data_IF_824695447663
#
_entry.id   IF_824695447663
#
_cell.length_a   1.000
_cell.length_b   1.000
_cell.length_c   1.000
_cell.angle_alpha   90.00
_cell.angle_beta   90.00
_cell.angle_gamma   90.00
#
_symmetry.space_group_name_H-M   'P 1'
#
loop_
_entity.id
_entity.type
_entity.pdbx_description
1 polymer ?
#
# COMPACT_ATOMS: atom_id res chain seq x y z
N UNK A 1 3.01 -15.28 -13.96
CA UNK A 1 1.44 -14.72 -12.78
C UNK A 1 2.40 -14.09 -11.90
N UNK A 2 2.08 -12.96 -11.89
CA UNK A 2 2.25 -11.70 -11.21
C UNK A 2 1.93 -11.68 -9.48
N UNK A 3 2.46 -11.40 -8.58
CA UNK A 3 2.34 -11.58 -6.82
C UNK A 3 0.70 -10.89 -7.08
N UNK A 4 0.20 -9.98 -7.66
CA UNK A 4 -0.85 -9.52 -7.74
C UNK A 4 -2.41 -10.22 -7.62
N UNK A 5 -1.42 -11.14 -9.24
CA UNK A 5 -2.75 -12.42 -10.01
C UNK A 5 -2.66 -13.35 -8.76
N UNK A 6 -1.59 -13.89 -8.20
CA UNK A 6 -1.81 -15.02 -6.92
C UNK A 6 -2.27 -14.58 -5.93
N UNK A 7 -2.25 -13.29 -5.36
CA UNK A 7 -2.79 -12.60 -3.62
C UNK A 7 -4.65 -13.16 -4.29
N UNK A 8 -4.89 -12.40 -5.77
CA UNK A 8 -6.16 -12.21 -6.28
C UNK A 8 -7.00 -14.04 -6.22
N UNK A 9 -6.30 -14.94 -6.56
CA UNK A 9 -6.50 -16.33 -6.77
C UNK A 9 -6.47 -17.10 -5.53
N UNK A 10 -5.58 -16.70 -4.60
CA UNK A 10 -5.89 -17.17 -2.64
C UNK A 10 -7.22 -17.05 -2.44
N UNK A 11 -7.10 -15.36 -2.32
CA UNK A 11 -8.39 -14.77 -1.48
C UNK A 11 -10.08 -15.30 -2.74
N UNK A 12 -10.13 -15.74 -3.64
CA UNK A 12 -11.08 -16.25 -4.06
C UNK A 12 -11.08 -17.81 -4.24
N UNK A 13 -10.19 -18.97 -4.24
CA UNK A 13 -10.95 -20.59 -4.30
C UNK A 13 -10.07 -21.04 -2.70
N UNK A 14 -9.54 -20.18 -2.12
CA UNK A 14 -8.79 -20.98 -0.48
C UNK A 14 -9.71 -20.53 0.46
N UNK A 15 -9.71 -21.73 1.51
CA UNK A 15 -9.63 -20.94 2.81
C UNK A 15 -8.75 -19.82 3.39
N UNK A 16 -7.68 -19.56 2.48
CA UNK A 16 -7.17 -18.92 3.03
C UNK A 16 -7.05 -17.13 2.91
N UNK A 17 -6.39 -16.44 3.39
CA UNK A 17 -6.82 -14.91 2.92
C UNK A 17 -5.29 -14.13 3.03
N UNK A 18 -5.64 -13.12 2.00
CA UNK A 18 -4.23 -12.19 2.21
C UNK A 18 -4.61 -10.87 1.88
N UNK A 19 -3.93 -10.52 3.38
CA UNK A 19 -4.02 -8.84 3.63
C UNK A 19 -2.81 -8.06 3.09
N UNK A 20 -3.05 -6.95 1.83
CA UNK A 20 -1.83 -6.02 1.61
C UNK A 20 -2.00 -4.80 2.47
N UNK A 21 -1.07 -4.56 3.26
CA UNK A 21 -0.89 -3.24 3.37
C UNK A 21 0.25 -2.66 2.50
N UNK A 22 1.06 -1.20 3.08
CA UNK A 22 1.57 -0.47 2.89
C UNK A 22 3.48 -1.10 2.98
N UNK A 23 3.73 -1.66 4.35
CA UNK A 23 4.67 -2.04 4.69
C UNK A 23 4.79 -3.42 4.43
N UNK A 24 3.68 -4.65 4.56
CA UNK A 24 3.67 -5.98 4.46
C UNK A 24 2.26 -6.87 3.53
N UNK A 25 2.52 -8.12 3.09
CA UNK A 25 1.69 -8.73 3.09
C UNK A 25 1.39 -9.91 4.24
N UNK A 26 0.20 -9.92 4.76
CA UNK A 26 -0.01 -11.24 5.89
C UNK A 26 -1.10 -12.19 5.38
N UNK A 27 -1.02 -12.97 5.61
CA UNK A 27 -1.83 -14.01 4.85
C UNK A 27 -2.21 -14.92 6.03
N UNK A 28 -3.61 -14.96 6.36
CA UNK A 28 -4.42 -15.60 7.32
C UNK A 28 -4.91 -16.95 6.98
N UNK A 29 -5.05 -18.51 7.98
CA UNK A 29 -6.40 -18.80 7.40
C UNK A 29 -7.30 -18.33 7.79
N UNK A 30 -8.67 -18.73 7.11
CA UNK A 30 -9.48 -18.18 7.84
C UNK A 30 -10.56 -19.32 8.04
N UNK A 31 -10.06 -20.71 8.22
CA UNK A 31 -11.26 -21.94 8.25
C UNK A 31 -11.67 -21.72 9.89
N UNK A 32 -12.73 -21.55 10.42
CA UNK A 32 -13.31 -21.74 11.47
C UNK A 32 -13.61 -20.16 12.46
N UNK A 33 -13.83 -19.55 11.90
CA UNK A 33 -13.76 -18.32 12.49
C UNK A 33 -12.66 -17.35 13.11
N UNK A 34 -11.41 -17.75 12.56
CA UNK A 34 -10.16 -17.24 13.40
C UNK A 34 -9.47 -16.61 12.66
N UNK A 35 -9.23 -15.41 12.52
CA UNK A 35 -8.40 -14.97 11.34
C UNK A 35 -7.01 -15.09 11.59
N UNK A 36 -6.56 -16.55 11.51
CA UNK A 36 -4.93 -17.06 12.20
C UNK A 36 -4.20 -16.47 11.12
N UNK A 37 -2.93 -15.75 11.46
CA UNK A 37 -1.95 -15.58 11.14
C UNK A 37 -1.09 -16.06 10.49
N UNK A 38 -0.62 -16.58 9.31
CA UNK A 38 0.03 -17.70 9.00
C UNK A 38 1.34 -17.37 9.43
N UNK A 39 1.89 -16.05 7.72
CA UNK A 39 3.03 -15.28 8.10
C UNK A 39 2.91 -13.64 7.83
N UNK A 40 3.59 -13.11 7.64
CA UNK A 40 3.69 -11.77 7.15
C UNK A 40 5.05 -11.71 6.61
N UNK A 41 5.07 -11.06 5.18
CA UNK A 41 5.94 -10.85 4.31
C UNK A 41 6.07 -9.64 4.23
N UNK A 42 7.49 -8.81 4.35
CA UNK A 42 7.73 -7.57 4.21
C UNK A 42 7.86 -6.79 3.05
N UNK A 43 7.02 -5.81 2.63
CA UNK A 43 7.64 -5.39 1.43
C UNK A 43 8.87 -5.55 0.67
N UNK A 44 10.10 -5.37 1.52
CA UNK A 44 11.56 -5.05 1.20
C UNK A 44 12.17 -6.50 1.67
N UNK A 45 11.27 -7.44 1.53
CA UNK A 45 11.78 -8.91 2.19
C UNK A 45 12.51 -9.36 0.79
N UNK A 46 14.09 -9.82 1.41
CA UNK A 46 14.90 -9.86 0.40
C UNK A 46 15.02 -11.42 0.06
N UNK A 47 14.87 -12.20 1.20
CA UNK A 47 14.79 -13.56 1.37
C UNK A 47 13.66 -14.41 2.30
N UNK A 48 13.48 -15.65 2.17
CA UNK A 48 12.42 -16.76 3.18
C UNK A 48 12.92 -15.81 4.52
N UNK A 49 13.98 -15.92 5.08
CA UNK A 49 14.49 -15.12 6.23
C UNK A 49 13.83 -14.16 6.79
N UNK A 50 13.85 -13.22 5.97
CA UNK A 50 13.22 -12.09 6.24
C UNK A 50 11.25 -11.84 6.53
N UNK A 51 11.08 -13.27 6.13
CA UNK A 51 9.51 -13.46 6.53
C UNK A 51 9.43 -13.93 8.38
N UNK A 52 8.41 -13.21 8.60
CA UNK A 52 7.42 -13.44 10.13
C UNK A 52 6.97 -14.51 9.85
N UNK A 53 7.21 -16.08 10.46
CA UNK A 53 6.58 -17.45 10.13
C UNK A 53 5.78 -16.96 11.60
N UNK A 54 4.04 -17.26 11.96
CA UNK A 54 3.52 -17.11 13.09
C UNK A 54 2.75 -18.32 12.90
N UNK A 55 3.23 -19.62 11.93
CA UNK A 55 2.76 -20.66 11.73
C UNK A 55 3.17 -21.60 12.70
N UNK A 56 4.49 -21.35 13.28
CA UNK A 56 5.06 -22.56 14.59
C UNK A 56 3.81 -22.60 15.55
N UNK A 57 2.16 -22.31 15.88
CA UNK A 57 1.26 -22.81 16.54
C UNK A 57 1.03 -24.13 16.24
N UNK A 58 1.11 -25.14 16.85
CA UNK A 58 0.86 -26.65 16.80
C UNK A 58 -1.19 -27.36 16.35
N UNK A 59 -1.13 -25.85 16.06
CA UNK A 59 -2.58 -26.10 15.95
C UNK A 59 -3.11 -25.63 13.84
N UNK A 60 -1.75 -25.02 13.35
CA UNK A 60 -2.44 -25.25 11.99
C UNK A 60 -1.79 -26.14 11.47
N UNK A 61 -2.92 -27.04 10.69
CA UNK A 61 -3.06 -28.09 10.22
C UNK A 61 -3.10 -27.39 8.55
N UNK A 62 -2.15 -27.39 7.54
CA UNK A 62 -2.38 -27.08 6.34
C UNK A 62 -2.45 -28.57 5.61
N UNK A 63 -3.62 -28.44 4.55
CA UNK A 63 -3.07 -29.27 3.76
C UNK A 63 -2.37 -29.07 2.47
N UNK A 64 -2.29 -30.05 1.46
CA UNK A 64 -1.05 -30.39 0.72
C UNK A 64 -1.15 -29.03 -0.47
N UNK A 65 -2.36 -28.72 -0.61
CA UNK A 65 -2.97 -27.90 -1.74
C UNK A 65 -2.36 -26.33 -1.62
N UNK A 66 -3.26 -25.88 0.00
CA UNK A 66 -2.34 -24.82 1.17
C UNK A 66 -1.09 -24.74 1.02
N UNK A 67 -0.36 -25.44 1.00
CA UNK A 67 1.43 -25.61 1.57
C UNK A 67 1.65 -24.79 0.13
N UNK A 68 1.31 -25.85 -1.18
CA UNK A 68 1.67 -25.22 -2.34
C UNK A 68 1.62 -23.98 -3.30
N UNK A 69 -0.14 -23.35 -2.25
CA UNK A 69 0.02 -22.46 -2.42
C UNK A 69 0.43 -21.09 -1.51
N UNK A 70 1.15 -21.68 -0.33
CA UNK A 70 2.00 -20.40 0.06
C UNK A 70 3.11 -20.86 -0.19
N UNK A 71 3.91 -21.47 -0.77
CA UNK A 71 5.41 -21.22 -1.39
C UNK A 71 5.16 -20.74 -2.56
N UNK A 72 4.26 -20.95 -3.21
CA UNK A 72 4.42 -20.27 -4.76
C UNK A 72 4.13 -18.72 -4.29
N UNK A 73 3.23 -18.01 -3.40
CA UNK A 73 3.09 -16.39 -2.75
C UNK A 73 4.35 -16.70 -2.87
N UNK A 74 5.39 -16.57 -2.05
CA UNK A 74 6.53 -16.64 -1.28
C UNK A 74 7.71 -16.49 -2.63
N UNK A 75 7.76 -17.62 -2.76
CA UNK A 75 8.31 -17.75 -4.94
C UNK A 75 8.36 -16.68 -5.51
N UNK A 76 6.99 -16.67 -6.00
CA UNK A 76 6.84 -14.92 -6.56
C UNK A 76 6.64 -14.02 -6.55
N UNK A 77 6.73 -13.62 -5.10
CA UNK A 77 6.71 -12.60 -3.97
C UNK A 77 8.19 -12.36 -4.31
N UNK A 78 9.16 -13.11 -3.86
CA UNK A 78 10.48 -12.71 -3.71
C UNK A 78 11.36 -12.51 -5.02
N UNK A 79 10.88 -13.38 -6.14
CA UNK A 79 11.53 -12.97 -7.26
C UNK A 79 10.91 -11.55 -7.87
N UNK A 80 9.90 -11.40 -7.50
CA UNK A 80 9.34 -10.03 -7.88
C UNK A 80 10.55 -9.16 -7.89
N UNK A 81 11.17 -7.91 -8.56
CA UNK A 81 11.61 -7.06 -7.82
C UNK A 81 11.43 -6.31 -6.97
N UNK A 82 12.08 -5.81 -5.79
CA UNK A 82 11.35 -5.12 -4.73
C UNK A 82 10.66 -3.56 -5.44
N UNK A 83 10.67 -2.82 -6.31
CA UNK A 83 10.19 -2.01 -7.39
C UNK A 83 9.05 -2.34 -8.05
N UNK A 84 8.58 -3.58 -7.83
CA UNK A 84 7.21 -4.21 -9.15
C UNK A 84 6.27 -4.47 -7.88
N UNK A 85 7.24 -5.19 -6.54
CA UNK A 85 6.32 -5.97 -5.65
C UNK A 85 5.30 -4.39 -5.26
N UNK A 86 4.05 -4.74 -5.21
CA UNK A 86 2.88 -3.87 -5.01
C UNK A 86 3.37 -2.85 -4.46
N UNK A 87 3.20 -1.96 -5.45
CA UNK A 87 3.07 0.04 -5.14
C UNK A 87 3.53 0.38 -3.85
N UNK A 88 4.97 -0.02 -3.77
CA UNK A 88 5.07 1.52 -2.50
C UNK A 88 4.15 2.40 -2.95
N UNK A 89 3.03 2.39 -2.53
CA UNK A 89 2.04 3.88 -2.63
C UNK A 89 3.12 5.25 -2.50
N UNK A 90 3.44 5.70 -3.77
CA UNK A 90 4.10 6.73 -3.33
C UNK A 90 3.75 7.61 -2.72
N UNK A 91 4.76 8.09 -1.32
CA UNK A 91 3.43 9.19 -0.36
C UNK A 91 3.94 10.57 -0.77
N UNK A 92 3.35 11.14 -1.29
CA UNK A 92 3.57 12.90 -1.12
C UNK A 92 2.27 13.41 -0.29
N UNK A 93 3.90 14.35 -0.12
CA UNK A 93 2.67 15.78 0.63
C UNK A 93 2.51 17.17 -0.66
N UNK A 94 1.58 17.95 -0.24
CA UNK A 94 1.57 18.76 -1.35
C UNK A 94 2.04 20.57 -0.61
N UNK A 95 2.93 20.84 -0.63
CA UNK A 95 3.44 22.25 0.09
C UNK A 95 3.60 23.17 -1.06
N UNK A 96 2.87 24.14 -0.95
CA UNK A 96 2.57 25.28 -1.38
C UNK A 96 3.97 26.72 -1.18
N UNK A 97 4.23 26.84 -1.75
CA UNK A 97 5.03 27.95 -1.26
C UNK A 97 4.34 29.49 -1.08
N UNK A 98 4.54 29.88 0.11
CA UNK A 98 3.42 30.77 0.82
C UNK A 98 3.53 32.29 0.25
N UNK A 99 2.53 32.83 -0.25
CA UNK A 99 2.38 33.88 -0.71
C UNK A 99 2.56 35.08 0.27
N UNK A 100 2.03 35.12 1.25
CA UNK A 100 2.01 36.03 1.92
C UNK A 100 2.83 36.77 3.58
N UNK A 101 3.42 35.43 3.87
CA UNK A 101 3.89 35.35 4.78
C UNK A 101 5.94 34.80 4.53
N UNK A 102 5.74 34.06 3.26
CA UNK A 102 6.51 34.09 2.63
C UNK A 102 7.33 32.15 3.02
N UNK A 103 6.52 31.98 3.69
CA UNK A 103 6.69 30.39 5.17
C UNK A 103 5.61 29.64 3.95
N UNK A 104 6.93 28.10 3.57
CA UNK A 104 6.06 27.03 2.60
C UNK A 104 5.00 26.34 3.29
N UNK A 105 3.52 25.73 2.98
CA UNK A 105 2.08 25.62 3.56
C UNK A 105 1.99 24.27 3.39
N UNK A 106 1.95 23.50 4.19
CA UNK A 106 1.42 21.84 3.86
C UNK A 106 0.16 22.17 3.20
N UNK A 107 -0.59 20.96 2.64
CA UNK A 107 -1.96 21.08 2.96
C UNK A 107 -2.22 19.98 3.35
N UNK A 108 -3.57 20.20 4.42
CA UNK A 108 -4.16 19.26 4.85
C UNK A 108 -5.19 18.88 4.35
N UNK A 109 -6.00 19.36 3.36
CA UNK A 109 -6.86 18.72 2.61
C UNK A 109 -7.07 19.76 1.71
N UNK A 110 -8.08 19.41 0.80
CA UNK A 110 -8.67 19.72 -0.69
C UNK A 110 -10.11 19.71 -0.45
N UNK A 111 -10.56 20.70 -0.66
CA UNK A 111 -12.27 20.65 -0.43
C UNK A 111 -12.94 21.00 -2.36
N UNK A 112 -13.81 20.67 -2.36
CA UNK A 112 -14.92 21.03 -3.81
C UNK A 112 -15.81 21.69 -3.05
N UNK A 113 -16.00 23.24 -2.89
CA UNK A 113 -17.00 24.26 -2.36
C UNK A 113 -17.26 24.73 -3.66
N UNK A 114 -18.83 25.75 -3.77
CA UNK A 114 -19.61 26.47 -4.77
C UNK A 114 -19.00 26.63 -5.55
N UNK A 115 -17.47 27.75 -5.16
CA UNK A 115 -16.76 28.35 -6.18
C UNK A 115 -15.71 27.81 -6.33
N UNK A 116 -15.69 26.55 -6.29
CA UNK A 116 -14.82 25.66 -7.06
C UNK A 116 -13.69 24.72 -5.92
N UNK A 117 -12.59 24.36 -6.47
CA UNK A 117 -11.63 23.49 -5.75
C UNK A 117 -10.82 24.43 -4.65
N UNK A 118 -10.41 24.02 -3.37
CA UNK A 118 -9.72 25.34 -3.47
C UNK A 118 -8.72 24.05 -1.75
N UNK A 119 -7.57 24.87 -1.56
CA UNK A 119 -6.32 24.07 -0.99
C UNK A 119 -6.52 24.55 0.56
N UNK A 120 -6.84 23.53 1.76
CA UNK A 120 -6.90 23.94 2.92
C UNK A 120 -5.70 23.80 3.33
N UNK A 121 -4.91 24.32 4.51
CA UNK A 121 -3.45 25.03 4.44
C UNK A 121 -3.46 23.99 6.22
N UNK A 122 -2.82 23.35 6.87
CA UNK A 122 -2.61 22.49 7.94
C UNK A 122 -1.44 21.80 8.14
N UNK A 123 -1.78 20.80 9.02
CA UNK A 123 -1.13 19.61 9.44
C UNK A 123 -0.72 18.89 8.02
N UNK A 124 0.33 18.47 7.43
CA UNK A 124 0.83 17.87 6.54
C UNK A 124 0.03 16.32 6.14
N UNK A 125 -1.17 16.55 5.45
CA UNK A 125 -1.76 15.27 4.59
C UNK A 125 -0.47 14.15 4.06
N UNK A 126 -0.95 12.94 3.52
CA UNK A 126 -0.82 12.01 2.97
C UNK A 126 -1.39 12.09 1.92
N UNK A 127 -1.06 11.99 0.37
CA UNK A 127 -1.40 11.33 -0.70
C UNK A 127 -0.99 10.12 -1.26
N UNK A 128 -1.45 9.47 -1.74
CA UNK A 128 -0.77 8.49 -2.74
C UNK A 128 -0.31 9.11 -3.93
N UNK A 129 0.19 8.30 -5.08
CA UNK A 129 -0.28 8.64 -6.70
C UNK A 129 -1.26 8.41 -7.40
N UNK A 130 -2.08 7.57 -6.68
CA UNK A 130 -3.56 7.09 -7.28
C UNK A 130 -4.46 7.90 -7.13
N UNK A 131 -4.50 8.40 -5.75
CA UNK A 131 -5.24 9.96 -5.15
C UNK A 131 -4.78 11.02 -6.36
N UNK A 132 -3.23 11.26 -5.83
CA UNK A 132 -3.64 12.45 -6.66
C UNK A 132 -3.62 12.28 -8.25
N UNK A 133 -3.53 11.56 -8.86
CA UNK A 133 -3.98 10.56 -10.57
C UNK A 133 -5.47 10.97 -10.54
N UNK A 134 -6.01 10.27 -9.96
CA UNK A 134 -7.44 10.52 -9.78
C UNK A 134 -8.13 12.21 -9.48
N UNK A 135 -7.64 12.52 -8.55
CA UNK A 135 -7.79 14.34 -8.73
C UNK A 135 -7.54 15.57 -9.60
N UNK A 136 -5.89 14.67 -10.35
CA UNK A 136 -5.90 15.19 -11.69
C UNK A 136 -6.80 15.34 -12.66
N UNK A 137 -7.48 13.86 -12.60
CA UNK A 137 -8.45 13.06 -13.66
C UNK A 137 -9.83 14.07 -13.57
N UNK A 138 -10.15 14.31 -12.44
CA UNK A 138 -11.74 14.77 -11.92
C UNK A 138 -11.59 16.42 -12.11
N UNK A 139 -10.22 17.03 -11.67
CA UNK A 139 -10.04 18.78 -11.79
C UNK A 139 -9.10 19.02 -12.66
N UNK A 140 -9.12 18.79 -13.98
CA UNK A 140 -7.62 19.28 -15.11
C UNK A 140 -7.04 20.53 -15.02
N UNK A 141 -7.60 21.34 -14.11
CA UNK A 141 -7.25 22.87 -14.38
C UNK A 141 -5.93 23.02 -13.03
N UNK A 142 -6.02 22.14 -11.76
CA UNK A 142 -5.05 22.05 -10.81
C UNK A 142 -4.31 21.36 -10.80
N UNK A 143 -3.68 20.05 -11.86
CA UNK A 143 -3.53 19.27 -12.06
C UNK A 143 -1.66 19.82 -12.30
N UNK A 144 -1.41 20.74 -13.37
CA UNK A 144 -0.12 21.23 -12.99
C UNK A 144 0.60 22.18 -11.97
N UNK A 145 -0.50 22.72 -10.88
CA UNK A 145 -0.14 22.61 -9.80
C UNK A 145 -0.31 21.95 -8.82
N UNK A 146 -0.63 20.32 -8.43
CA UNK A 146 -0.30 20.02 -7.94
C UNK A 146 0.84 18.64 -8.59
N UNK A 147 1.27 19.10 -9.35
CA UNK A 147 3.06 18.62 -10.21
C UNK A 147 3.81 19.51 -9.51
N UNK A 148 3.60 20.62 -9.45
CA UNK A 148 4.50 21.66 -8.74
C UNK A 148 4.80 21.47 -7.13
N UNK A 149 3.72 21.23 -6.42
CA UNK A 149 3.67 21.65 -5.26
C UNK A 149 3.70 20.01 -4.64
N UNK A 150 3.84 18.75 -5.46
CA UNK A 150 4.03 17.54 -4.55
C UNK A 150 5.65 17.24 -4.72
N UNK A 151 5.60 16.88 -2.92
CA UNK A 151 7.03 16.27 -2.33
C UNK A 151 7.17 15.18 -2.28
N UNK A 152 7.82 14.77 -2.15
CA UNK A 152 7.58 12.93 -1.74
C UNK A 152 7.92 13.20 -0.53
N UNK A 153 7.28 12.47 0.40
CA UNK A 153 6.97 12.21 1.81
C UNK A 153 8.01 11.06 2.44
N UNK A 154 8.79 10.34 1.78
CA UNK A 154 9.40 9.85 2.24
C UNK A 154 10.48 10.05 3.53
N UNK A 155 10.79 8.85 4.64
CA UNK A 155 10.93 8.64 5.79
C UNK A 155 11.83 9.72 6.56
N UNK A 156 11.37 10.45 7.19
CA UNK A 156 11.83 11.54 8.09
C UNK A 156 12.11 10.30 9.33
N UNK A 157 13.28 10.46 9.55
CA UNK A 157 13.87 9.84 10.22
C UNK A 157 13.53 10.47 11.58
#
# INVERSE_FOLDING_TARGET
MTANELINDINRESDLYVDESEDYVKVYNCEGKHDDLIFTIPKDARSFFDITWNCMQPEFVLDDYERELLEKIITEYLKTEIKDRTNPTEKYRLLMDGSDDGMPKYVESIKNDDDGLSFVYGEPKVFTEEELTDLKQSYPDIADTIDKIKVFAGEIY
#
